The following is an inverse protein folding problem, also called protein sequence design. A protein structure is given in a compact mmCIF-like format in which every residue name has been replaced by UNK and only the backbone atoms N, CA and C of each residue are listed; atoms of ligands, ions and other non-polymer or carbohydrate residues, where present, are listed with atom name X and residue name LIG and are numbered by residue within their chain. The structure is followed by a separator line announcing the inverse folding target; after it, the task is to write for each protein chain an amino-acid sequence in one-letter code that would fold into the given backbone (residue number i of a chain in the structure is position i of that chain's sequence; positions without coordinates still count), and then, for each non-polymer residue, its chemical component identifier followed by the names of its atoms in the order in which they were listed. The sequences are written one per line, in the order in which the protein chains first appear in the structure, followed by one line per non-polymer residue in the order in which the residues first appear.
data_IF_076271428311
#
_entry.id   IF_076271428311
#
_cell.length_a   1.000
_cell.length_b   1.000
_cell.length_c   1.000
_cell.angle_alpha   90.00
_cell.angle_beta   90.00
_cell.angle_gamma   90.00
#
_symmetry.space_group_name_H-M   'P 1'
#
loop_
_entity.id
_entity.type
_entity.pdbx_description
1 polymer ?
#
# COMPACT_ATOMS: atom_id res chain seq x y z
N UNK A 1 -23.22 -11.48 13.43
CA UNK A 1 -21.66 -10.89 13.22
C UNK A 1 -21.34 -11.31 11.93
N UNK A 2 -21.33 -10.08 10.93
CA UNK A 2 -21.10 -10.26 9.83
C UNK A 2 -19.85 -10.02 9.50
N UNK A 3 -18.95 -11.39 9.33
CA UNK A 3 -17.86 -11.27 8.65
C UNK A 3 -17.53 -10.45 7.42
N UNK A 4 -16.66 -9.54 7.60
CA UNK A 4 -16.99 -8.99 6.39
C UNK A 4 -16.09 -9.49 4.94
N UNK A 5 -16.83 -9.61 3.90
CA UNK A 5 -16.75 -10.41 2.62
C UNK A 5 -15.58 -11.18 2.12
N UNK A 6 -14.14 -10.81 3.16
CA UNK A 6 -12.71 -10.90 2.52
C UNK A 6 -11.95 -10.80 1.66
N UNK A 7 -12.66 -9.56 1.00
CA UNK A 7 -12.14 -8.93 -0.52
C UNK A 7 -10.95 -7.79 -0.26
N UNK A 8 -9.76 -8.77 -0.56
CA UNK A 8 -8.54 -7.96 -0.40
C UNK A 8 -8.47 -7.19 -1.80
N UNK A 9 -8.33 -5.77 -2.25
CA UNK A 9 -7.99 -4.76 -3.44
C UNK A 9 -6.27 -4.94 -3.76
N UNK A 10 -6.00 -5.11 -4.33
CA UNK A 10 -4.42 -4.68 -5.07
C UNK A 10 -4.25 -3.33 -5.42
N UNK A 11 -3.48 -2.80 -4.75
CA UNK A 11 -3.14 -1.10 -5.22
C UNK A 11 -2.04 -1.22 -5.60
N UNK A 12 -1.48 -0.47 -6.23
CA UNK A 12 -0.35 0.25 -6.70
C UNK A 12 -0.05 1.76 -6.53
N UNK A 13 0.26 1.91 -5.87
CA UNK A 13 0.96 3.55 -5.03
C UNK A 13 1.90 3.67 -5.74
N UNK A 14 1.57 5.15 -6.66
CA UNK A 14 3.34 5.72 -7.14
C UNK A 14 3.79 6.66 -6.37
N UNK A 15 4.88 6.12 -6.30
CA UNK A 15 6.18 6.98 -5.51
C UNK A 15 6.56 8.61 -6.23
N UNK A 16 6.86 9.63 -5.07
CA UNK A 16 7.86 10.44 -5.43
C UNK A 16 8.92 10.37 -6.47
N UNK A 17 9.22 10.76 -7.04
CA UNK A 17 10.56 10.93 -7.82
C UNK A 17 11.58 11.17 -6.66
N UNK A 18 12.57 10.37 -6.44
CA UNK A 18 13.49 10.30 -5.44
C UNK A 18 13.06 9.46 -3.90
N UNK A 19 12.03 8.81 -3.77
CA UNK A 19 11.68 7.87 -2.47
C UNK A 19 13.18 6.80 -2.93
N UNK A 20 13.99 7.15 -1.90
CA UNK A 20 14.91 5.99 -2.02
C UNK A 20 14.96 5.00 -0.98
N UNK A 21 13.36 5.16 -0.15
CA UNK A 21 13.18 4.10 0.73
C UNK A 21 12.00 4.41 1.65
N UNK A 22 10.94 3.16 1.39
CA UNK A 22 9.84 3.25 2.15
C UNK A 22 10.09 2.76 3.13
N UNK A 23 9.66 2.99 4.74
CA UNK A 23 9.43 2.25 5.92
C UNK A 23 8.50 1.68 6.08
N UNK A 24 7.28 1.84 5.69
CA UNK A 24 6.05 0.89 6.47
C UNK A 24 5.06 1.23 5.43
N UNK A 25 4.14 0.69 4.94
CA UNK A 25 2.79 0.93 4.50
C UNK A 25 1.74 0.52 5.66
N UNK A 26 0.87 1.63 6.18
CA UNK A 26 -0.20 1.57 7.03
C UNK A 26 -1.34 1.38 6.51
N UNK A 27 -2.22 0.65 6.30
CA UNK A 27 -3.70 0.51 6.27
C UNK A 27 -4.41 0.16 7.08
N UNK A 28 -5.99 0.63 7.30
CA UNK A 28 -6.51 0.35 8.46
C UNK A 28 -6.54 0.31 9.68
N UNK A 29 -4.71 1.32 10.01
CA UNK A 29 -4.42 1.52 11.07
C UNK A 29 -3.39 -0.26 11.46
N UNK A 30 -2.99 -0.34 10.94
CA UNK A 30 -2.21 -1.52 10.47
C UNK A 30 -0.76 -1.29 9.66
N UNK A 31 0.56 -1.90 10.11
CA UNK A 31 1.39 -2.28 8.91
C UNK A 31 1.15 -3.05 8.11
N UNK A 32 0.52 -2.99 6.59
CA UNK A 32 0.84 -4.20 5.65
C UNK A 32 2.11 -4.08 4.72
N UNK A 33 2.12 -5.18 4.70
CA UNK A 33 3.34 -6.16 3.82
C UNK A 33 3.32 -5.63 2.22
N UNK A 34 4.64 -4.76 1.55
CA UNK A 34 4.65 -4.24 0.75
C UNK A 34 5.61 -4.90 -0.17
N UNK A 35 5.64 -4.72 -1.48
CA UNK A 35 6.61 -4.49 -2.28
C UNK A 35 7.28 -3.30 -3.33
N UNK A 36 8.62 -2.93 -3.66
CA UNK A 36 8.58 -1.95 -4.36
C UNK A 36 8.83 -3.10 -5.82
N UNK A 37 8.30 -2.22 -6.57
CA UNK A 37 7.62 -2.32 -8.19
C UNK A 37 8.40 -0.93 -9.14
N UNK A 38 9.19 -1.34 -10.46
CA UNK A 38 9.82 -0.30 -11.39
C UNK A 38 9.24 -0.92 -12.21
N UNK A 39 8.19 0.42 -12.92
CA UNK A 39 7.54 0.57 -14.30
C UNK A 39 8.44 1.69 -14.90
N UNK A 40 8.83 1.49 -16.08
CA UNK A 40 9.60 2.40 -16.75
C UNK A 40 10.06 3.18 -15.99
N UNK A 41 10.13 4.19 -15.99
CA UNK A 41 10.72 5.47 -14.79
C UNK A 41 10.08 6.00 -13.29
N UNK A 42 9.25 4.80 -13.24
CA UNK A 42 8.45 5.17 -11.64
C UNK A 42 8.75 4.05 -10.77
N UNK A 43 8.62 4.39 -9.77
CA UNK A 43 8.64 3.53 -8.65
C UNK A 43 7.21 3.31 -8.01
N UNK A 44 6.79 2.12 -8.06
CA UNK A 44 5.52 2.04 -6.80
C UNK A 44 5.62 1.12 -5.77
N UNK A 45 5.09 1.41 -4.94
CA UNK A 45 4.38 0.63 -3.42
C UNK A 45 3.49 0.25 -4.10
N UNK A 46 3.81 -1.90 -3.69
CA UNK A 46 2.61 -2.66 -3.95
C UNK A 46 2.33 -3.02 -3.24
N UNK A 47 0.82 -3.28 -2.62
CA UNK A 47 0.71 -3.84 -1.26
C UNK A 47 -1.27 -4.47 -1.69
N UNK A 48 -1.80 -5.54 -1.32
CA UNK A 48 -2.99 -5.90 -0.79
C UNK A 48 -3.44 -5.53 0.26
N UNK A 49 -4.48 -5.01 0.56
CA UNK A 49 -5.36 -4.54 1.63
C UNK A 49 -6.67 -4.38 1.45
N UNK A 50 -7.36 -4.57 3.13
CA UNK A 50 -8.56 -4.85 2.72
C UNK A 50 -9.92 -3.95 1.73
N UNK A 51 -10.45 -4.42 1.06
CA UNK A 51 -11.54 -3.18 0.52
C UNK A 51 -12.33 -2.29 1.61
N UNK A 52 -12.32 -2.59 2.67
CA UNK A 52 -13.30 -1.83 3.64
C UNK A 52 -11.95 -0.91 4.31
N UNK A 53 -11.02 -0.65 4.15
CA UNK A 53 -10.10 -0.94 5.34
C UNK A 53 -9.10 0.39 4.82
N UNK A 54 -9.14 0.51 3.48
CA UNK A 54 -7.91 1.56 2.75
C UNK A 54 -8.40 2.73 3.09
N UNK A 55 -8.64 3.83 3.95
CA UNK A 55 -9.15 4.94 4.14
C UNK A 55 -7.63 6.15 4.66
N UNK A 56 -6.57 5.29 4.62
CA UNK A 56 -5.42 6.38 4.68
C UNK A 56 -4.04 5.28 4.28
N UNK A 57 -2.86 5.81 3.35
CA UNK A 57 -1.65 5.38 3.26
C UNK A 57 -0.52 6.68 4.00
N UNK A 58 0.11 6.13 4.85
CA UNK A 58 1.36 7.42 4.92
C UNK A 58 2.33 6.83 4.47
N UNK A 59 3.09 7.55 3.79
CA UNK A 59 4.63 6.97 3.20
C UNK A 59 5.33 7.67 4.10
N UNK A 60 6.23 6.88 4.60
CA UNK A 60 7.25 7.88 6.03
C UNK A 60 8.80 7.47 4.89
N UNK A 61 9.57 8.34 4.33
CA UNK A 61 10.74 8.42 4.19
C UNK A 61 11.74 9.15 4.81
#
# INVERSE_FOLDING_TARGET
SFTGSGEEASVHLLLPSGTETIRSVIAAGRNIPFFTSHVRNSTYADFSAPLKGVTDCEIVY
#
